data_IF_238402511062
#
_entry.id   IF_238402511062
#
_cell.length_a   1.000
_cell.length_b   1.000
_cell.length_c   1.000
_cell.angle_alpha   90.00
_cell.angle_beta   90.00
_cell.angle_gamma   90.00
#
_symmetry.space_group_name_H-M   'P 1'
#
loop_
_entity.id
_entity.type
_entity.pdbx_description
1 polymer ?
#
# COMPACT_ATOMS: atom_id res chain seq x y z
N UNK A 1 18.62 -27.76 -25.09
CA UNK A 1 17.97 -28.41 -24.07
C UNK A 1 16.69 -27.93 -23.45
N UNK A 2 15.69 -28.14 -23.72
CA UNK A 2 14.27 -27.62 -22.65
C UNK A 2 14.62 -26.74 -21.66
N UNK A 3 14.29 -25.74 -21.05
CA UNK A 3 14.47 -25.34 -19.93
C UNK A 3 13.72 -26.10 -18.64
N UNK A 4 12.67 -26.41 -19.23
CA UNK A 4 11.82 -27.54 -17.98
C UNK A 4 12.59 -28.79 -18.12
N UNK A 5 13.67 -29.62 -18.50
CA UNK A 5 14.35 -30.49 -18.46
C UNK A 5 15.32 -30.09 -17.42
N UNK A 6 15.90 -28.93 -17.74
CA UNK A 6 16.83 -28.04 -16.95
C UNK A 6 16.69 -28.09 -15.50
N UNK A 7 15.70 -27.17 -15.24
CA UNK A 7 15.06 -27.00 -13.99
C UNK A 7 14.62 -28.74 -13.21
N UNK A 8 13.99 -29.66 -13.63
CA UNK A 8 13.95 -31.03 -13.01
C UNK A 8 15.00 -31.42 -13.04
N UNK A 9 15.87 -31.43 -13.76
CA UNK A 9 17.53 -32.14 -13.79
C UNK A 9 17.94 -31.33 -12.43
N UNK A 10 17.85 -30.02 -12.26
CA UNK A 10 18.85 -29.22 -10.85
C UNK A 10 18.18 -29.59 -9.86
N UNK A 11 16.51 -29.89 -9.80
CA UNK A 11 15.53 -30.22 -8.58
C UNK A 11 16.09 -31.76 -7.90
N UNK A 12 16.41 -32.23 -8.82
CA UNK A 12 16.76 -34.00 -8.70
C UNK A 12 18.34 -34.32 -8.26
N UNK A 13 18.64 -33.15 -7.93
CA UNK A 13 19.88 -33.07 -7.47
C UNK A 13 19.76 -33.11 -5.99
N UNK A 14 18.89 -32.17 -4.97
CA UNK A 14 18.03 -32.21 -4.10
C UNK A 14 17.82 -33.53 -3.14
N UNK A 15 18.89 -34.07 -2.52
CA UNK A 15 17.92 -35.38 -1.80
C UNK A 15 17.08 -35.30 -1.12
N UNK A 16 16.39 -34.16 -0.55
CA UNK A 16 14.93 -34.24 -0.09
C UNK A 16 14.16 -34.39 -1.13
N UNK A 17 14.55 -33.39 -2.10
CA UNK A 17 13.41 -33.69 -3.01
C UNK A 17 13.45 -35.30 -3.59
N UNK A 18 14.41 -35.56 -4.20
CA UNK A 18 14.40 -37.25 -5.33
C UNK A 18 14.06 -38.18 -4.23
N UNK A 19 14.50 -37.91 -2.60
CA UNK A 19 13.79 -38.77 -2.10
C UNK A 19 12.50 -39.00 -1.45
N UNK A 20 11.80 -37.91 -1.60
CA UNK A 20 10.36 -37.85 -1.06
C UNK A 20 9.09 -37.33 -1.93
N UNK A 21 9.07 -37.14 -3.39
CA UNK A 21 8.67 -36.04 -4.10
C UNK A 21 9.08 -37.15 -5.50
N UNK A 22 7.93 -36.97 -6.68
CA UNK A 22 7.74 -37.65 -7.96
C UNK A 22 8.46 -36.51 -8.75
N UNK A 23 9.70 -36.67 -8.81
CA UNK A 23 10.14 -36.07 -10.55
C UNK A 23 9.64 -35.88 -11.74
N UNK A 24 8.75 -36.80 -11.92
CA UNK A 24 8.29 -37.18 -13.19
C UNK A 24 7.05 -36.49 -13.82
N UNK A 25 6.19 -35.93 -12.30
CA UNK A 25 5.12 -35.18 -12.02
C UNK A 25 5.26 -33.65 -11.86
N UNK A 26 6.13 -32.88 -11.97
CA UNK A 26 6.10 -31.56 -11.58
C UNK A 26 5.83 -30.81 -12.09
N UNK A 27 4.47 -29.83 -12.17
CA UNK A 27 3.94 -28.36 -12.30
C UNK A 27 4.95 -27.45 -12.02
N UNK A 28 5.25 -26.86 -12.72
CA UNK A 28 5.37 -25.45 -13.01
C UNK A 28 4.60 -24.59 -13.30
N UNK A 29 3.84 -23.30 -12.17
CA UNK A 29 3.13 -21.98 -12.18
C UNK A 29 4.00 -21.16 -12.05
N UNK A 30 2.93 -19.78 -13.05
CA UNK A 30 3.94 -18.46 -12.73
C UNK A 30 2.90 -17.95 -12.79
N UNK A 31 3.11 -17.23 -11.32
CA UNK A 31 2.18 -16.55 -10.98
C UNK A 31 2.25 -15.12 -11.68
N UNK A 32 1.10 -14.13 -11.78
CA UNK A 32 1.07 -12.76 -12.07
C UNK A 32 1.08 -11.76 -10.74
N UNK A 33 2.68 -11.17 -11.22
CA UNK A 33 2.51 -10.38 -9.97
C UNK A 33 1.90 -9.02 -10.05
N UNK A 34 0.69 -8.98 -9.34
CA UNK A 34 0.09 -8.34 -9.40
C UNK A 34 0.47 -6.54 -8.48
N UNK A 35 0.97 -5.54 -9.50
CA UNK A 35 1.64 -4.38 -8.97
C UNK A 35 0.37 -3.94 -8.18
N UNK A 36 0.75 -3.29 -6.48
CA UNK A 36 -0.43 -3.31 -6.16
C UNK A 36 -0.61 -1.41 -6.50
N UNK A 37 -2.20 -1.34 -6.19
CA UNK A 37 -2.61 0.38 -6.80
C UNK A 37 -3.83 0.89 -5.90
N UNK A 38 -4.03 1.72 -6.22
CA UNK A 38 -4.79 2.60 -5.17
C UNK A 38 -6.17 2.56 -6.47
N UNK A 39 -7.08 1.94 -6.13
CA UNK A 39 -8.33 2.14 -7.33
C UNK A 39 -9.05 3.43 -6.90
N UNK A 40 -9.71 3.84 -8.16
CA UNK A 40 -10.18 5.31 -8.06
C UNK A 40 -9.42 6.61 -7.71
N UNK A 41 -8.30 6.80 -7.40
CA UNK A 41 -7.82 7.74 -7.04
C UNK A 41 -8.25 9.46 -7.44
N UNK A 42 -9.10 8.86 -7.90
CA UNK A 42 -9.80 10.99 -8.62
C UNK A 42 -10.45 11.13 -7.40
N UNK A 43 -11.43 10.08 -7.40
CA UNK A 43 -12.26 10.19 -6.07
C UNK A 43 -11.91 10.07 -4.87
N UNK A 44 -11.25 9.61 -4.63
CA UNK A 44 -10.25 9.44 -2.97
C UNK A 44 -9.61 11.12 -2.72
N UNK A 45 -9.00 11.73 -4.11
CA UNK A 45 -8.47 12.89 -4.00
C UNK A 45 -9.96 13.49 -4.05
N UNK A 46 -10.76 13.37 -4.63
CA UNK A 46 -11.92 14.42 -4.54
C UNK A 46 -12.68 14.39 -3.55
N UNK A 47 -12.72 13.70 -2.78
CA UNK A 47 -13.54 13.19 -1.25
C UNK A 47 -12.52 13.80 -0.54
N UNK A 48 -11.17 13.61 -0.64
CA UNK A 48 -10.85 14.58 0.60
C UNK A 48 -10.33 15.77 0.40
N UNK A 49 -9.93 16.40 -0.62
CA UNK A 49 -10.86 17.65 -0.94
C UNK A 49 -11.42 18.26 -0.21
N UNK A 50 -12.65 17.71 -0.75
CA UNK A 50 -14.24 17.77 -0.07
C UNK A 50 -14.14 17.94 1.15
N UNK A 51 -13.60 16.93 1.78
CA UNK A 51 -14.08 16.68 3.35
C UNK A 51 -12.83 17.85 4.04
N UNK A 52 -11.70 18.27 3.93
CA UNK A 52 -10.78 19.36 4.54
C UNK A 52 -11.72 20.84 4.14
N UNK A 53 -12.19 21.12 2.79
CA UNK A 53 -13.17 21.77 2.91
C UNK A 53 -14.26 22.53 4.15
N UNK A 54 -14.88 20.98 3.77
CA UNK A 54 -16.36 21.13 4.74
C UNK A 54 -16.16 21.05 6.02
N UNK A 55 -14.57 20.46 6.71
CA UNK A 55 -14.51 20.52 7.84
C UNK A 55 -12.95 20.77 8.47
N UNK A 56 -12.63 21.68 7.69
CA UNK A 56 -11.50 22.73 8.30
C UNK A 56 -11.05 22.99 9.69
N UNK A 57 -12.17 23.39 10.06
CA UNK A 57 -12.26 23.75 11.25
C UNK A 57 -12.37 22.70 12.82
N UNK A 58 -12.51 21.44 11.96
CA UNK A 58 -12.86 20.24 12.84
C UNK A 58 -11.67 19.36 13.08
N UNK A 59 -10.45 19.39 12.33
CA UNK A 59 -9.18 19.32 11.84
C UNK A 59 -8.55 19.20 13.41
N UNK A 60 -8.17 17.95 14.37
CA UNK A 60 -7.48 18.15 15.34
C UNK A 60 -6.10 18.66 15.50
N UNK A 61 -5.68 20.15 15.83
CA UNK A 61 -4.37 20.95 15.70
C UNK A 61 -4.01 20.81 16.97
N UNK A 62 -2.75 20.49 17.63
CA UNK A 62 -1.64 21.06 18.62
C UNK A 62 -0.50 21.56 18.38
N UNK A 63 -0.27 22.37 19.09
CA UNK A 63 0.65 23.28 18.63
C UNK A 63 0.86 23.77 17.32
N UNK A 64 0.26 24.00 16.47
CA UNK A 64 0.37 24.28 15.14
C UNK A 64 0.64 22.90 14.41
N UNK A 65 0.36 21.81 14.50
CA UNK A 65 0.97 20.01 14.19
C UNK A 65 -0.61 20.16 14.31
N UNK A 66 -0.98 19.29 12.64
CA UNK A 66 -2.02 18.70 12.84
C UNK A 66 -2.02 17.01 13.51
N UNK A 67 -2.57 16.30 14.36
CA UNK A 67 -2.86 15.68 15.40
C UNK A 67 -4.12 14.42 14.24
N UNK A 68 -3.72 13.80 13.33
CA UNK A 68 -4.85 12.92 12.62
C UNK A 68 -3.86 11.56 12.76
N UNK A 69 -4.93 10.73 13.66
CA UNK A 69 -4.97 9.49 13.81
C UNK A 69 -5.61 8.95 12.30
N UNK A 70 -5.01 7.41 12.27
CA UNK A 70 -5.38 6.46 11.20
C UNK A 70 -7.26 6.08 11.12
N UNK A 71 -7.79 6.58 12.05
CA UNK A 71 -8.99 6.12 12.19
C UNK A 71 -10.06 7.62 11.11
N UNK A 72 -9.28 8.81 11.90
CA UNK A 72 -9.65 10.30 11.37
C UNK A 72 -9.29 9.88 9.85
N UNK A 73 -8.03 9.34 9.69
CA UNK A 73 -7.59 9.92 7.99
C UNK A 73 -8.21 8.41 7.53
N UNK A 74 -9.26 7.74 7.12
CA UNK A 74 -9.54 6.67 6.39
C UNK A 74 -10.83 7.43 6.13
N UNK A 75 -11.84 8.03 7.19
CA UNK A 75 -12.85 8.53 7.17
C UNK A 75 -12.81 10.11 6.28
N UNK A 76 -11.30 10.45 6.50
CA UNK A 76 -11.16 11.77 5.46
C UNK A 76 -10.98 11.40 3.82
N UNK A 77 -10.35 10.25 3.73
CA UNK A 77 -10.22 9.65 2.83
C UNK A 77 -11.38 9.11 1.90
N UNK A 78 -12.45 8.45 2.68
CA UNK A 78 -13.72 8.01 2.39
C UNK A 78 -13.41 6.63 2.04
N UNK A 79 -12.90 6.19 3.00
CA UNK A 79 -11.78 4.37 2.73
C UNK A 79 -12.04 3.64 4.33
N UNK A 80 -11.92 2.19 3.95
CA UNK A 80 -12.18 1.25 5.20
C UNK A 80 -10.83 1.69 6.31
N UNK A 81 -10.49 1.50 7.14
CA UNK A 81 -9.39 0.94 8.12
C UNK A 81 -8.52 0.46 7.48
N UNK A 82 -8.90 -0.75 7.37
CA UNK A 82 -8.09 -2.30 6.71
C UNK A 82 -7.78 -1.57 4.84
N UNK A 83 -8.09 -0.89 4.57
CA UNK A 83 -7.50 0.09 3.23
C UNK A 83 -6.23 0.61 3.37
N UNK A 84 -6.64 1.37 4.59
CA UNK A 84 -5.64 2.61 5.37
C UNK A 84 -4.42 1.80 5.58
N UNK A 85 -4.94 0.56 6.04
CA UNK A 85 -3.26 0.02 6.89
C UNK A 85 -2.66 -0.55 5.68
N UNK A 86 -3.21 -1.33 4.62
CA UNK A 86 -3.32 -1.43 3.57
C UNK A 86 -2.20 -0.75 2.63
N UNK A 87 -2.66 0.80 2.38
CA UNK A 87 -1.49 1.50 1.63
C UNK A 87 -0.43 1.95 2.42
N UNK A 88 -0.63 2.00 3.44
CA UNK A 88 0.74 2.39 4.37
C UNK A 88 2.28 1.51 4.46
N UNK A 89 1.10 -0.19 4.34
CA UNK A 89 1.88 -1.43 4.52
C UNK A 89 2.87 -1.24 2.77
N UNK A 90 2.07 -0.76 1.84
CA UNK A 90 2.61 -0.67 1.00
C UNK A 90 3.10 0.48 0.15
N UNK A 91 3.14 1.45 1.26
CA UNK A 91 3.98 2.68 1.27
C UNK A 91 3.25 3.74 0.11
N UNK A 92 2.19 3.38 -0.03
CA UNK A 92 1.43 4.85 -0.82
C UNK A 92 0.81 6.13 0.25
N UNK A 93 0.96 5.83 1.43
CA UNK A 93 0.73 6.68 2.88
C UNK A 93 1.57 6.39 3.75
N UNK A 94 2.68 7.59 3.99
CA UNK A 94 3.67 7.74 4.56
C UNK A 94 2.93 8.56 6.01
N UNK A 95 3.06 7.45 7.01
CA UNK A 95 2.72 8.13 8.63
C UNK A 95 4.42 8.71 9.17
N UNK A 96 3.98 10.06 9.79
CA UNK A 96 5.19 10.82 10.62
C UNK A 96 5.35 10.28 11.87
N UNK A 97 6.32 10.32 12.76
CA UNK A 97 6.19 11.24 14.07
C UNK A 97 5.82 12.09 14.34
N UNK A 98 4.78 12.20 15.29
CA UNK A 98 4.48 13.81 15.45
C UNK A 98 5.48 14.29 16.26
N UNK A 99 5.75 15.48 15.90
CA UNK A 99 6.92 16.45 16.70
C UNK A 99 6.45 16.99 17.86
N UNK A 100 4.88 17.34 18.21
CA UNK A 100 4.25 17.48 19.23
C UNK A 100 3.72 16.43 20.35
N UNK A 101 3.82 15.42 20.01
CA UNK A 101 2.93 14.79 20.88
C UNK A 101 4.44 12.99 21.11
N UNK A 102 5.14 12.95 22.08
CA UNK A 102 6.05 11.96 22.10
C UNK A 102 5.36 10.36 21.80
N UNK A 103 6.07 9.41 20.82
CA UNK A 103 5.70 8.27 20.15
C UNK A 103 4.06 8.11 19.57
N UNK A 104 3.93 9.22 19.01
CA UNK A 104 2.69 9.40 18.02
C UNK A 104 2.96 9.34 16.97
N UNK A 105 2.47 8.75 16.16
CA UNK A 105 1.82 8.75 14.61
C UNK A 105 0.60 9.88 14.33
N UNK A 106 1.37 11.04 13.32
CA UNK A 106 0.36 11.47 13.13
C UNK A 106 0.12 11.56 11.31
N UNK A 107 -0.77 12.34 10.52
CA UNK A 107 -0.99 12.63 9.11
C UNK A 107 -0.95 14.06 9.26
N UNK A 108 0.01 14.90 8.18
CA UNK A 108 -0.46 16.04 7.44
C UNK A 108 -1.44 15.76 6.14
N UNK A 109 -2.37 16.89 6.66
CA UNK A 109 -3.65 16.86 5.32
C UNK A 109 -2.72 17.50 4.02
N UNK A 110 -1.55 18.18 4.21
CA UNK A 110 -0.91 18.94 2.54
C UNK A 110 -0.06 17.15 2.11
N UNK A 111 0.80 16.88 3.08
CA UNK A 111 1.66 16.03 2.53
C UNK A 111 0.77 14.48 1.96
N UNK A 112 -0.56 14.28 2.71
CA UNK A 112 -1.28 12.99 2.04
C UNK A 112 -1.68 13.68 0.32
N UNK A 113 -2.02 14.87 0.61
CA UNK A 113 -2.82 15.63 -0.64
C UNK A 113 -1.53 15.30 -1.61
N UNK A 114 -0.51 16.09 -1.37
CA UNK A 114 1.15 15.71 -2.54
C UNK A 114 1.60 13.76 -2.81
N UNK A 115 1.22 13.36 -1.63
CA UNK A 115 1.11 12.16 -2.12
C UNK A 115 0.21 11.32 -2.71
N UNK A 116 -0.95 11.32 -2.98
CA UNK A 116 -2.25 11.09 -3.46
C UNK A 116 -1.91 11.47 -5.02
N UNK A 117 -1.31 12.73 -4.87
CA UNK A 117 -1.59 14.09 -6.38
C UNK A 117 -0.22 13.38 -7.01
N UNK A 118 0.81 12.95 -6.44
CA UNK A 118 1.91 12.42 -6.95
C UNK A 118 1.56 11.27 -7.42
N UNK A 119 0.81 10.57 -6.81
CA UNK A 119 0.36 8.50 -7.07
C UNK A 119 -0.09 8.77 -8.63
N UNK A 120 -1.31 9.80 -8.29
CA UNK A 120 -2.24 9.97 -9.66
C UNK A 120 -1.65 10.46 -10.79
N UNK A 121 -0.68 11.42 -10.80
CA UNK A 121 0.15 11.94 -12.12
C UNK A 121 1.23 10.43 -12.62
N UNK A 122 1.80 10.05 -11.89
CA UNK A 122 2.35 8.35 -12.20
C UNK A 122 1.55 7.05 -12.43
N UNK A 123 0.22 7.54 -12.59
CA UNK A 123 -1.01 5.83 -12.14
C UNK A 123 -2.10 6.64 -13.71
N UNK A 124 -2.40 7.68 -13.41
CA UNK A 124 -3.70 8.32 -14.01
C UNK A 124 -3.56 8.53 -15.93
N UNK A 125 -2.52 7.81 -16.21
CA UNK A 125 -2.57 7.54 -17.62
C UNK A 125 -3.01 6.15 -18.12
N UNK A 126 -3.46 4.93 -17.26
CA UNK A 126 -3.35 3.72 -17.76
C UNK A 126 -5.10 3.56 -17.94
#
# INVERSE_FOLDING_TARGET
MPIYETIVGELSKNPELAANYDMATIEISILKTIKPFIKNIDAVISHFEWYLAKNKKYIPVFSGEEIINRILLAKMLGISRQTLTGWIRKGFITPVKSQRVSNKETFSTKAILKQLKRYQAEHGGK
#
